data_IF_038070126658
#
_entry.id   IF_038070126658
#
_cell.length_a   1.000
_cell.length_b   1.000
_cell.length_c   1.000
_cell.angle_alpha   90.00
_cell.angle_beta   90.00
_cell.angle_gamma   90.00
#
_symmetry.space_group_name_H-M   'P 1'
#
loop_
_entity.id
_entity.type
_entity.pdbx_description
1 polymer ?
#
# COMPACT_ATOMS: atom_id res chain seq x y z
N UNK A 1 50.88 -23.33 -1.60
CA UNK A 1 49.61 -22.47 -0.71
C UNK A 1 49.32 -20.93 -1.28
N UNK A 2 50.48 -20.26 -1.21
CA UNK A 2 50.34 -18.76 -1.36
C UNK A 2 49.03 -18.29 -2.74
N UNK A 3 49.29 -19.34 -3.72
CA UNK A 3 48.46 -19.53 -5.17
C UNK A 3 46.82 -19.77 -5.23
N UNK A 4 46.58 -20.49 -3.85
CA UNK A 4 45.70 -21.33 -4.02
C UNK A 4 44.49 -20.29 -2.80
N UNK A 5 45.41 -19.56 -2.23
CA UNK A 5 44.58 -18.44 -1.12
C UNK A 5 43.92 -17.26 -2.13
N UNK A 6 44.83 -16.71 -3.01
CA UNK A 6 45.24 -15.42 -3.49
C UNK A 6 44.02 -15.88 -4.57
N UNK A 7 43.59 -17.11 -5.52
CA UNK A 7 42.63 -17.88 -6.11
C UNK A 7 41.29 -17.59 -5.41
N UNK A 8 40.73 -17.90 -4.47
CA UNK A 8 40.08 -17.59 -3.47
C UNK A 8 39.31 -16.48 -3.03
N UNK A 9 40.28 -15.54 -3.16
CA UNK A 9 39.76 -14.22 -2.79
C UNK A 9 39.45 -13.37 -3.78
N UNK A 10 39.65 -14.08 -5.47
CA UNK A 10 39.64 -13.39 -6.67
C UNK A 10 37.73 -13.73 -6.59
N UNK A 11 37.55 -14.94 -6.26
CA UNK A 11 35.79 -15.31 -6.42
C UNK A 11 34.63 -14.26 -5.14
N UNK A 12 35.55 -13.93 -4.69
CA UNK A 12 34.39 -12.98 -3.83
C UNK A 12 34.04 -11.93 -4.50
N UNK A 13 34.58 -10.95 -5.39
CA UNK A 13 34.69 -9.94 -5.85
C UNK A 13 33.56 -9.94 -7.41
N UNK A 14 32.95 -11.02 -7.41
CA UNK A 14 31.98 -10.91 -8.71
C UNK A 14 30.59 -9.92 -8.08
N UNK A 15 30.50 -8.85 -8.79
CA UNK A 15 29.43 -7.64 -8.74
C UNK A 15 28.38 -9.03 -9.05
N UNK A 16 27.38 -8.89 -7.88
CA UNK A 16 26.00 -9.28 -8.65
C UNK A 16 24.95 -8.25 -9.05
N UNK A 17 25.08 -8.40 -10.37
CA UNK A 17 24.38 -7.20 -11.01
C UNK A 17 23.25 -7.02 -10.70
N UNK A 18 22.42 -6.43 -9.46
CA UNK A 18 21.20 -6.72 -9.41
C UNK A 18 20.55 -5.94 -10.69
N UNK A 19 19.94 -6.35 -11.62
CA UNK A 19 18.96 -5.59 -12.73
C UNK A 19 17.73 -4.62 -12.08
N UNK A 20 17.95 -3.49 -12.09
CA UNK A 20 17.36 -2.82 -11.56
C UNK A 20 16.40 -2.49 -12.40
N UNK A 21 14.90 -3.32 -12.47
CA UNK A 21 13.72 -2.90 -12.77
C UNK A 21 12.88 -2.20 -12.81
N UNK A 22 12.53 -1.47 -13.27
CA UNK A 22 11.53 -0.34 -13.19
C UNK A 22 10.23 -1.20 -13.15
N UNK A 23 10.32 -1.16 -11.39
CA UNK A 23 9.15 -1.53 -10.90
C UNK A 23 7.49 -0.45 -10.67
N UNK A 24 6.89 -0.72 -11.51
CA UNK A 24 5.82 -0.42 -11.05
C UNK A 24 4.98 0.31 -9.32
N UNK A 25 4.92 1.83 -9.37
CA UNK A 25 4.65 1.41 -7.74
C UNK A 25 3.60 1.00 -7.06
N UNK A 26 3.65 0.40 -6.29
CA UNK A 26 2.81 -0.54 -5.40
C UNK A 26 3.18 0.14 -3.72
N UNK A 27 3.42 0.94 -3.71
CA UNK A 27 3.51 1.38 -2.33
C UNK A 27 2.57 1.39 -1.75
N UNK A 28 2.48 1.38 0.04
CA UNK A 28 1.21 1.53 0.64
C UNK A 28 0.54 3.08 0.66
N UNK A 29 -1.02 2.50 0.39
CA UNK A 29 -1.32 4.11 0.19
C UNK A 29 -1.67 4.83 1.62
N UNK A 30 -1.73 5.67 1.97
CA UNK A 30 -2.21 6.50 2.97
C UNK A 30 -0.85 6.58 4.14
N UNK A 31 -0.76 7.41 4.72
CA UNK A 31 0.40 7.86 5.53
C UNK A 31 0.31 6.79 6.67
N UNK A 32 -1.05 6.58 7.18
CA UNK A 32 -1.36 5.63 8.28
C UNK A 32 -0.72 4.03 7.92
N UNK A 33 -0.96 3.54 6.84
CA UNK A 33 -0.28 1.84 6.70
C UNK A 33 1.31 2.62 6.56
N UNK A 34 1.77 3.51 5.80
CA UNK A 34 3.07 3.64 5.80
C UNK A 34 4.00 4.06 6.95
N UNK A 35 3.34 3.81 8.07
CA UNK A 35 3.88 4.86 9.32
C UNK A 35 3.69 3.09 10.15
N UNK A 36 2.90 2.05 9.74
CA UNK A 36 2.59 1.07 10.18
C UNK A 36 3.89 -0.09 9.27
N UNK A 37 4.87 0.14 8.90
CA UNK A 37 5.68 -0.43 8.29
C UNK A 37 5.01 -0.96 7.16
N UNK A 38 3.90 -0.48 6.41
CA UNK A 38 3.50 -0.60 5.08
C UNK A 38 2.05 -1.83 5.25
N UNK A 39 2.10 -2.48 6.61
CA UNK A 39 0.92 -3.53 7.02
C UNK A 39 -0.47 -2.71 6.92
N UNK A 40 -1.09 -2.86 5.56
CA UNK A 40 -2.23 -2.28 5.74
C UNK A 40 -3.20 -3.48 5.43
N UNK A 41 -3.22 -4.85 5.25
CA UNK A 41 -4.17 -5.54 4.55
C UNK A 41 -5.32 -6.19 5.75
N UNK A 42 -5.39 -5.33 6.98
CA UNK A 42 -6.38 -5.46 7.48
C UNK A 42 -7.05 -4.40 8.00
N UNK A 43 -6.57 -3.32 7.38
CA UNK A 43 -6.53 -1.71 7.83
C UNK A 43 -8.32 -1.28 7.55
N UNK A 44 -9.42 -1.23 8.23
CA UNK A 44 -10.75 -0.32 7.63
C UNK A 44 -10.59 0.83 7.12
N UNK A 45 -10.14 1.32 6.33
CA UNK A 45 -10.34 2.88 6.35
C UNK A 45 -10.21 3.14 5.02
N UNK A 46 -10.84 4.99 4.68
CA UNK A 46 -10.56 5.06 2.82
C UNK A 46 -9.42 4.54 2.05
N UNK A 47 -8.58 3.94 2.56
CA UNK A 47 -6.99 3.90 1.92
C UNK A 47 -7.12 2.24 1.78
N UNK A 48 -8.29 1.50 2.08
CA UNK A 48 -8.54 0.38 1.91
C UNK A 48 -8.84 -0.11 0.35
N UNK A 49 -9.20 0.74 -0.12
CA UNK A 49 -9.51 0.74 -1.72
C UNK A 49 -8.33 0.26 -2.93
N UNK A 50 -7.53 1.08 -2.08
CA UNK A 50 -5.94 0.69 -2.88
C UNK A 50 -5.38 -0.65 -1.83
N UNK A 51 -5.40 -0.56 -0.87
CA UNK A 51 -4.48 -1.64 0.11
C UNK A 51 -4.73 -2.77 0.07
N UNK A 52 -6.27 -3.17 0.11
CA UNK A 52 -7.40 -4.60 0.21
C UNK A 52 -8.70 -3.96 0.26
N UNK A 53 -9.41 -4.05 -0.94
CA UNK A 53 -10.28 -3.52 -1.37
C UNK A 53 -11.73 -4.19 -0.08
N UNK A 54 -11.58 -4.96 0.27
CA UNK A 54 -12.49 -5.74 1.62
C UNK A 54 -12.83 -4.91 2.37
N UNK A 55 -11.89 -4.33 3.03
CA UNK A 55 -11.43 -3.21 4.14
C UNK A 55 -12.60 -2.15 4.02
N UNK A 56 -12.88 -1.67 2.94
CA UNK A 56 -14.07 -0.58 2.65
C UNK A 56 -15.10 -1.31 2.90
N UNK A 57 -15.78 -2.35 2.64
CA UNK A 57 -17.09 -2.70 3.48
C UNK A 57 -16.95 -2.50 5.15
N UNK A 58 -16.24 -2.16 5.94
CA UNK A 58 -16.19 -1.80 7.23
C UNK A 58 -16.76 0.06 7.30
N UNK A 59 -16.65 0.58 6.22
CA UNK A 59 -16.98 2.25 6.39
C UNK A 59 -18.67 2.09 6.50
N UNK A 60 -18.87 3.34 7.41
CA UNK A 60 -20.24 3.41 7.10
C UNK A 60 -20.75 4.95 6.67
N UNK A 61 -19.74 5.56 6.25
CA UNK A 61 -20.62 7.00 5.84
C UNK A 61 -19.66 6.80 4.46
N UNK A 62 -19.56 8.18 3.92
CA UNK A 62 -18.85 8.76 2.41
C UNK A 62 -17.55 9.17 3.15
N UNK A 63 -16.24 8.57 2.82
CA UNK A 63 -14.87 9.17 3.00
C UNK A 63 -14.35 9.35 1.87
N UNK A 64 -13.87 10.78 1.92
CA UNK A 64 -12.99 11.10 1.13
C UNK A 64 -11.20 11.35 1.63
N UNK A 65 -10.24 10.89 0.67
CA UNK A 65 -9.11 10.88 0.90
C UNK A 65 -8.31 11.45 -0.01
N UNK A 66 -6.92 12.06 -0.11
CA UNK A 66 -6.06 12.65 -0.75
C UNK A 66 -4.53 12.27 0.03
N UNK A 67 -3.94 12.15 -0.72
CA UNK A 67 -2.44 11.61 -0.39
C UNK A 67 -1.02 11.83 -1.14
N UNK A 68 -0.08 12.36 -0.42
CA UNK A 68 1.03 12.77 -0.84
C UNK A 68 2.11 11.82 -0.64
N UNK A 69 2.86 11.16 -1.38
CA UNK A 69 3.96 10.37 -1.02
C UNK A 69 5.37 10.53 -1.84
N UNK A 70 6.17 11.07 -0.92
CA UNK A 70 7.62 11.47 -1.83
C UNK A 70 8.67 10.47 -1.07
N UNK A 71 9.20 9.38 -2.34
CA UNK A 71 10.37 8.65 -1.79
C UNK A 71 11.79 9.15 -2.02
N UNK A 72 12.51 9.08 -0.93
CA UNK A 72 13.94 9.54 -1.02
C UNK A 72 14.02 10.50 -1.03
N UNK A 73 12.99 11.99 -0.83
CA UNK A 73 12.91 13.10 -1.33
C UNK A 73 13.45 13.70 -2.61
N UNK A 74 12.76 12.65 -3.48
CA UNK A 74 13.42 13.15 -4.78
C UNK A 74 12.11 13.26 -5.44
N UNK A 75 11.83 14.55 -6.27
CA UNK A 75 10.74 15.25 -6.86
C UNK A 75 9.67 13.97 -7.79
N UNK A 76 10.84 13.58 -8.46
CA UNK A 76 10.43 12.93 -10.40
C UNK A 76 9.87 11.60 -9.11
N UNK A 77 10.20 10.93 -7.94
CA UNK A 77 9.78 9.68 -7.16
C UNK A 77 8.31 9.96 -6.27
N UNK A 78 7.42 11.05 -6.78
CA UNK A 78 6.54 11.41 -5.98
C UNK A 78 4.81 10.92 -6.81
N UNK A 79 4.41 10.21 -5.55
CA UNK A 79 2.86 9.79 -5.90
C UNK A 79 1.81 10.63 -5.30
N UNK A 80 0.54 11.00 -6.18
CA UNK A 80 -0.41 12.01 -5.61
C UNK A 80 -1.44 10.94 -5.88
N UNK A 81 -2.53 11.31 -5.45
CA UNK A 81 -3.98 10.42 -4.92
C UNK A 81 -5.07 10.95 -4.81
N UNK A 82 -6.49 11.04 -5.02
CA UNK A 82 -7.59 10.78 -4.62
C UNK A 82 -8.54 9.76 -4.34
N UNK A 83 -9.00 9.71 -3.41
CA UNK A 83 -10.18 8.47 -3.04
C UNK A 83 -11.32 8.92 -3.09
N UNK A 84 -12.28 8.04 -3.01
CA UNK A 84 -13.93 8.75 -2.51
C UNK A 84 -13.92 7.32 -2.25
N UNK A 85 -14.37 6.42 -1.24
CA UNK A 85 -15.51 5.35 -0.62
C UNK A 85 -16.72 5.69 -0.34
N UNK A 86 -17.99 4.99 -0.98
CA UNK A 86 -19.42 5.62 -0.27
C UNK A 86 -20.04 3.91 0.14
N UNK A 87 -20.31 4.05 0.93
CA UNK A 87 -21.21 2.94 1.59
C UNK A 87 -22.59 3.06 0.85
N UNK A 88 -23.20 2.16 -0.17
CA UNK A 88 -24.26 2.00 -0.86
C UNK A 88 -25.68 1.27 -0.25
N UNK A 89 -26.72 1.56 0.28
CA UNK A 89 -27.75 0.60 0.87
C UNK A 89 -27.86 -0.69 0.44
N UNK A 90 -27.76 -0.85 -1.00
CA UNK A 90 -27.97 -2.48 -2.02
C UNK A 90 -27.00 -2.99 -2.27
N UNK A 91 -25.96 -1.93 -2.53
CA UNK A 91 -24.72 -2.30 -3.74
C UNK A 91 -23.37 -3.29 -2.87
N UNK A 92 -23.56 -2.90 -1.33
CA UNK A 92 -22.26 -3.02 -0.74
C UNK A 92 -21.76 -1.40 -0.87
N UNK A 93 -20.15 -1.57 -0.73
CA UNK A 93 -19.69 -0.10 -0.56
C UNK A 93 -19.05 -0.31 -2.08
N UNK A 94 -18.91 1.04 -2.54
CA UNK A 94 -18.22 1.29 -3.74
C UNK A 94 -16.77 2.33 -3.28
N UNK A 95 -15.99 2.74 -4.48
CA UNK A 95 -14.77 3.23 -4.13
C UNK A 95 -14.42 3.51 -5.32
N UNK A 96 -13.76 4.72 -6.03
CA UNK A 96 -12.83 4.97 -7.24
C UNK A 96 -11.97 5.53 -6.40
N UNK A 97 -10.95 5.69 -7.10
CA UNK A 97 -9.25 6.41 -6.87
C UNK A 97 -8.60 6.53 -8.12
N UNK A 98 -7.80 7.82 -8.31
CA UNK A 98 -7.10 8.57 -9.20
C UNK A 98 -5.68 8.55 -8.18
N UNK A 99 -4.57 8.04 -8.80
CA UNK A 99 -3.09 7.70 -8.51
C UNK A 99 -2.36 8.63 -9.97
N UNK A 100 -1.63 9.22 -9.86
CA UNK A 100 -0.47 9.60 -10.40
C UNK A 100 0.79 9.11 -9.50
N UNK A 101 2.02 8.99 -10.35
CA UNK A 101 3.31 8.85 -10.03
C UNK A 101 4.06 9.35 -10.62
N UNK A 102 5.38 9.70 -10.80
CA UNK A 102 6.36 10.08 -11.57
C UNK A 102 6.33 11.38 -12.00
N UNK A 103 7.31 12.27 -12.99
CA UNK A 103 8.03 13.14 -13.05
C UNK A 103 7.58 13.18 -14.53
N UNK A 104 8.22 14.19 -15.83
CA UNK A 104 8.05 14.41 -17.09
C UNK A 104 8.80 13.06 -18.02
N UNK A 105 9.53 12.64 -17.71
CA UNK A 105 10.20 11.65 -18.60
C UNK A 105 9.26 10.28 -18.11
N UNK A 106 9.44 9.73 -16.95
CA UNK A 106 8.32 8.49 -16.35
C UNK A 106 7.26 8.98 -16.08
N UNK A 107 5.90 8.51 -16.02
CA UNK A 107 4.65 8.64 -15.10
C UNK A 107 3.84 7.79 -15.38
N UNK A 108 3.41 6.88 -14.33
CA UNK A 108 2.15 6.89 -14.27
C UNK A 108 0.88 7.06 -14.01
N UNK A 109 0.13 6.63 -14.42
CA UNK A 109 -1.62 7.18 -13.58
C UNK A 109 -2.50 5.77 -13.45
N UNK A 110 -3.18 5.98 -12.87
CA UNK A 110 -4.20 4.89 -12.17
C UNK A 110 -5.17 5.31 -12.20
N UNK A 111 -6.81 4.60 -12.52
CA UNK A 111 -7.66 4.48 -12.26
C UNK A 111 -8.27 3.37 -12.01
N UNK A 112 -9.09 3.47 -10.61
CA UNK A 112 -9.50 2.25 -10.00
C UNK A 112 -10.81 2.66 -9.49
N UNK A 113 -11.40 1.13 -9.95
CA UNK A 113 -13.08 1.21 -9.44
C UNK A 113 -13.10 -0.24 -8.51
N UNK A 114 -13.36 0.06 -7.24
CA UNK A 114 -13.66 -0.87 -6.24
C UNK A 114 -15.12 -1.03 -5.80
N UNK A 115 -15.75 -2.73 -5.22
CA UNK A 115 -16.65 -2.76 -4.82
C UNK A 115 -16.17 -4.06 -3.34
N UNK A 116 -17.15 -3.64 -2.35
CA UNK A 116 -16.65 -4.53 -1.12
C UNK A 116 -18.39 -4.82 -0.71
N UNK A 117 -18.47 -6.02 -0.02
CA UNK A 117 -19.41 -6.65 0.30
C UNK A 117 -19.24 -7.14 1.92
N UNK A 118 -20.16 -6.58 3.11
CA UNK A 118 -19.82 -8.09 4.04
C UNK A 118 -20.97 -8.62 3.96
N UNK A 119 -20.19 -9.81 4.85
CA UNK A 119 -21.39 -11.18 4.54
C UNK A 119 -21.02 -11.55 6.03
N UNK A 120 -21.60 -11.38 7.05
CA UNK A 120 -21.45 -12.00 8.18
C UNK A 120 -20.24 -11.02 9.05
N UNK A 121 -19.18 -12.28 9.48
CA UNK A 121 -18.03 -11.89 9.88
C UNK A 121 -17.20 -11.72 8.43
N UNK A 122 -17.12 -12.12 7.38
CA UNK A 122 -16.21 -12.06 6.07
C UNK A 122 -16.63 -10.37 5.72
N UNK A 123 -15.76 -9.31 4.99
CA UNK A 123 -15.70 -8.76 4.05
C UNK A 123 -15.03 -9.18 2.60
N UNK A 124 -15.65 -9.15 2.09
CA UNK A 124 -14.67 -9.52 0.57
C UNK A 124 -14.64 -8.08 -0.16
N UNK A 125 -13.72 -8.18 -1.27
CA UNK A 125 -13.97 -6.56 -2.26
C UNK A 125 -13.18 -7.04 -3.43
N UNK A 126 -13.24 -6.38 -4.76
CA UNK A 126 -12.68 -6.45 -5.80
C UNK A 126 -12.25 -5.43 -6.28
N UNK A 127 -11.73 -4.98 -7.11
CA UNK A 127 -10.83 -3.48 -7.88
C UNK A 127 -10.49 -4.14 -8.78
N UNK A 128 -10.70 -2.98 -9.95
CA UNK A 128 -10.55 -2.73 -11.61
C UNK A 128 -9.52 -1.41 -11.35
N UNK A 129 -8.55 -1.77 -12.13
CA UNK A 129 -7.59 -0.61 -12.38
C UNK A 129 -6.90 -0.58 -13.52
N UNK A 130 -7.52 0.60 -14.06
CA UNK A 130 -7.37 0.87 -15.60
C UNK A 130 -5.82 2.01 -15.50
N UNK A 131 -4.22 0.89 -15.77
CA UNK A 131 -3.24 1.57 -15.40
C UNK A 131 -2.24 2.29 -17.01
N UNK A 132 -2.00 3.56 -16.93
CA UNK A 132 -1.14 3.73 -18.19
C UNK A 132 0.49 4.12 -17.49
N UNK A 133 0.93 3.80 -18.29
CA UNK A 133 2.18 4.08 -18.31
C UNK A 133 2.90 4.96 -19.56
N UNK A 134 3.22 6.11 -19.02
CA UNK A 134 4.11 6.58 -20.04
C UNK A 134 5.37 7.40 -19.92
N UNK A 135 6.49 6.68 -20.80
CA UNK A 135 7.94 7.00 -20.88
C UNK A 135 8.17 7.91 -21.85
N UNK A 136 8.62 9.41 -21.98
CA UNK A 136 8.56 10.34 -22.90
C UNK A 136 9.70 10.12 -23.65
N UNK A 137 9.12 10.49 -25.35
CA UNK A 137 9.45 9.90 -26.40
C UNK A 137 9.40 8.41 -27.32
N UNK A 138 9.05 7.33 -25.77
CA UNK A 138 8.57 6.11 -26.27
C UNK A 138 7.31 5.73 -26.50
N UNK A 139 6.59 6.86 -25.98
CA UNK A 139 5.14 6.52 -26.06
C UNK A 139 3.91 6.30 -24.58
N UNK A 140 2.98 5.65 -24.67
CA UNK A 140 2.54 4.87 -23.78
C UNK A 140 1.36 3.74 -23.82
N UNK A 141 1.71 2.72 -22.98
CA UNK A 141 1.17 1.67 -22.79
C UNK A 141 0.19 1.78 -21.69
N UNK A 142 -0.98 0.60 -21.85
CA UNK A 142 -2.20 1.08 -20.90
C UNK A 142 -2.30 -0.99 -20.51
N UNK A 143 -3.02 -1.38 -19.51
CA UNK A 143 -3.33 -2.24 -19.09
C UNK A 143 -4.37 -2.31 -17.70
N UNK A 144 -4.91 -3.36 -17.67
CA UNK A 144 -6.25 -3.74 -16.87
C UNK A 144 -5.96 -4.44 -16.03
N UNK A 145 -5.50 -4.07 -14.44
CA UNK A 145 -5.11 -4.78 -13.50
C UNK A 145 -6.54 -5.27 -12.32
N UNK A 146 -6.66 -6.36 -12.23
CA UNK A 146 -7.73 -7.15 -11.32
C UNK A 146 -6.77 -7.31 -9.71
N UNK A 147 -7.62 -7.17 -9.05
CA UNK A 147 -7.75 -6.98 -7.66
C UNK A 147 -8.84 -7.55 -6.63
N UNK A 148 -8.25 -8.87 -6.00
CA UNK A 148 -9.29 -9.66 -5.03
C UNK A 148 -8.76 -9.51 -3.60
N UNK A 149 -9.89 -9.11 -2.48
CA UNK A 149 -9.15 -8.96 -1.20
C UNK A 149 -10.25 -9.76 -0.22
N UNK A 150 -9.68 -9.86 0.72
CA UNK A 150 -10.42 -10.32 1.87
C UNK A 150 -10.27 -10.07 3.71
N UNK A 151 -11.43 -10.15 4.03
CA UNK A 151 -10.97 -9.93 5.45
C UNK A 151 -11.93 -10.67 6.36
N UNK A 152 -11.48 -11.31 7.34
CA UNK A 152 -12.63 -11.67 8.60
C UNK A 152 -12.24 -11.89 10.20
N UNK A 153 -12.84 -10.98 11.60
CA UNK A 153 -12.71 -10.81 12.22
C UNK A 153 -12.50 -12.79 12.61
N UNK A 154 -11.57 -13.10 13.28
CA UNK A 154 -11.18 -14.33 13.15
C UNK A 154 -11.98 -14.82 14.79
N UNK A 155 -11.49 -14.30 15.74
CA UNK A 155 -11.61 -14.02 17.10
C UNK A 155 -11.92 -12.79 17.27
N UNK A 156 -12.70 -12.00 18.59
CA UNK A 156 -12.81 -11.02 18.90
C UNK A 156 -11.38 -10.35 18.86
N UNK A 157 -11.85 -8.62 18.16
CA UNK A 157 -10.34 -7.90 17.96
C UNK A 157 -9.46 -8.45 17.50
N UNK A 158 -9.76 -9.53 16.39
CA UNK A 158 -8.70 -9.97 15.71
C UNK A 158 -8.85 -10.21 14.63
N UNK A 159 -8.27 -9.44 13.12
CA UNK A 159 -8.79 -8.98 12.01
C UNK A 159 -7.47 -10.21 11.25
N UNK A 160 -8.01 -11.29 10.41
CA UNK A 160 -7.24 -11.47 9.40
C UNK A 160 -7.77 -11.23 8.00
N UNK A 161 -6.47 -11.13 7.20
CA UNK A 161 -6.77 -9.77 5.75
C UNK A 161 -5.91 -10.53 4.92
N UNK A 162 -6.49 -11.10 3.70
CA UNK A 162 -5.40 -11.28 2.18
C UNK A 162 -6.24 -10.71 1.24
N UNK A 163 -4.99 -10.30 0.70
CA UNK A 163 -5.37 -9.71 -0.66
C UNK A 163 -4.59 -10.08 -1.80
N UNK A 164 -4.82 -10.10 -2.97
CA UNK A 164 -3.87 -10.62 -4.05
C UNK A 164 -4.15 -9.21 -5.65
N UNK A 165 -3.27 -8.21 -5.67
CA UNK A 165 -3.12 -7.44 -6.54
C UNK A 165 -2.51 -8.11 -8.06
N UNK A 166 -3.71 -7.88 -9.30
CA UNK A 166 -3.07 -8.07 -10.80
C UNK A 166 -3.35 -9.66 -10.82
N UNK A 167 -4.49 -10.15 -10.09
CA UNK A 167 -4.45 -11.93 -10.16
C UNK A 167 -4.89 -12.04 -11.68
N UNK A 168 -5.07 -10.86 -12.43
CA UNK A 168 -4.99 -11.48 -13.71
C UNK A 168 -3.69 -11.63 -14.60
N UNK A 169 -2.89 -11.19 -13.96
CA UNK A 169 -1.08 -10.95 -14.36
C UNK A 169 -1.38 -9.87 -15.69
N UNK A 170 -1.64 -9.08 -15.77
CA UNK A 170 -1.71 -8.20 -16.61
C UNK A 170 -0.46 -7.71 -17.60
N UNK A 171 -0.44 -7.52 -18.64
CA UNK A 171 0.79 -7.29 -19.49
C UNK A 171 0.65 -6.12 -19.91
N UNK A 172 1.78 -5.36 -19.88
CA UNK A 172 2.20 -3.63 -20.09
C UNK A 172 2.57 -3.83 -22.09
N UNK A 173 3.26 -4.87 -22.18
CA UNK A 173 3.49 -4.76 -23.17
C UNK A 173 3.96 -6.51 -23.66
N UNK A 174 3.66 -6.54 -25.25
CA UNK A 174 3.38 -8.29 -25.44
C UNK A 174 4.91 -8.28 -26.10
N UNK A 175 6.04 -7.64 -26.45
CA UNK A 175 7.15 -7.70 -26.41
C UNK A 175 8.28 -7.69 -25.22
N UNK A 176 8.88 -8.51 -25.08
CA UNK A 176 9.60 -8.31 -23.44
C UNK A 176 8.93 -8.88 -22.36
N UNK A 177 7.58 -9.16 -22.80
CA UNK A 177 6.51 -9.90 -21.85
C UNK A 177 6.58 -9.01 -20.32
N UNK A 178 7.05 -7.78 -20.44
CA UNK A 178 6.66 -6.77 -19.33
C UNK A 178 5.37 -6.87 -18.63
N UNK A 179 5.09 -7.26 -17.58
CA UNK A 179 3.98 -7.37 -16.43
C UNK A 179 3.51 -5.93 -15.66
N UNK A 180 2.55 -6.12 -15.27
CA UNK A 180 2.12 -5.34 -14.09
C UNK A 180 2.75 -6.29 -12.95
N UNK A 181 2.97 -5.96 -11.76
CA UNK A 181 2.98 -6.92 -10.74
C UNK A 181 2.56 -7.45 -10.36
N UNK A 182 2.57 -8.48 -9.64
CA UNK A 182 1.43 -9.49 -9.35
C UNK A 182 1.63 -9.84 -7.40
N UNK A 183 1.39 -9.21 -6.98
CA UNK A 183 1.24 -9.03 -5.42
C UNK A 183 0.15 -9.68 -4.73
N UNK A 184 0.63 -10.74 -3.52
CA UNK A 184 -0.13 -11.08 -2.15
C UNK A 184 0.52 -10.68 -0.90
N UNK A 185 -0.48 -10.56 -0.34
CA UNK A 185 -0.53 -10.08 1.04
C UNK A 185 -1.64 -10.81 1.89
N UNK A 186 -0.87 -10.82 2.71
CA UNK A 186 -1.68 -12.01 4.16
C UNK A 186 -1.13 -11.10 5.57
N UNK A 187 -2.11 -10.82 6.19
CA UNK A 187 -1.52 -10.74 7.49
C UNK A 187 -2.79 -10.59 8.90
N UNK A 188 -2.16 -9.89 9.89
CA UNK A 188 -3.38 -10.15 11.15
C UNK A 188 -3.15 -8.53 11.75
N UNK A 189 -4.23 -8.38 12.00
CA UNK A 189 -4.33 -7.22 13.26
C UNK A 189 -5.19 -7.23 14.60
N UNK A 190 -4.41 -7.11 15.67
CA UNK A 190 -4.81 -7.46 17.17
C UNK A 190 -5.04 -5.86 18.13
N UNK A 191 -5.97 -6.12 18.38
CA UNK A 191 -6.54 -5.05 19.26
C UNK A 191 -6.15 -5.46 20.72
N UNK A 192 -4.86 -4.95 20.90
CA UNK A 192 -4.07 -5.64 22.08
C UNK A 192 -4.66 -5.03 23.15
N UNK A 193 -5.20 -3.67 23.21
CA UNK A 193 -5.84 -2.87 24.59
C UNK A 193 -6.48 -1.85 24.03
N UNK A 194 -7.84 -0.79 23.89
CA UNK A 194 -8.43 -0.32 23.47
C UNK A 194 -7.46 0.67 22.52
N UNK A 195 -6.56 1.18 23.18
CA UNK A 195 -5.47 2.20 22.72
C UNK A 195 -4.25 2.01 21.59
N UNK A 196 -4.27 0.59 21.72
CA UNK A 196 -3.17 -0.33 21.13
C UNK A 196 -3.51 -1.45 19.75
N UNK A 197 -3.17 -0.90 18.59
CA UNK A 197 -3.60 -2.06 17.63
C UNK A 197 -1.98 -2.23 17.40
N UNK A 198 -1.51 -3.87 16.85
CA UNK A 198 -0.64 -4.19 16.66
C UNK A 198 -1.30 -5.16 15.49
N UNK A 199 -0.10 -4.65 14.11
CA UNK A 199 -0.54 -5.36 12.97
C UNK A 199 1.11 -6.44 12.21
N UNK A 200 0.62 -7.23 11.81
CA UNK A 200 1.48 -8.00 10.88
C UNK A 200 1.14 -8.43 9.52
N UNK A 201 2.18 -8.59 8.76
CA UNK A 201 1.74 -9.00 7.29
C UNK A 201 2.78 -9.45 6.40
N UNK A 202 2.95 -10.20 5.56
CA UNK A 202 3.35 -11.39 4.60
C UNK A 202 2.89 -10.38 3.29
N UNK A 203 4.33 -9.54 2.69
CA UNK A 203 4.13 -9.59 1.52
C UNK A 203 4.55 -10.34 0.29
N UNK A 204 4.63 -10.65 -0.51
CA UNK A 204 5.03 -11.47 -1.77
C UNK A 204 4.68 -11.11 -3.05
N UNK A 205 5.57 -10.43 -3.42
CA UNK A 205 5.50 -9.83 -5.36
C UNK A 205 6.60 -11.51 -5.98
N UNK A 206 5.88 -11.85 -6.66
CA UNK A 206 5.87 -12.90 -7.83
C UNK A 206 7.28 -12.93 -7.96
N UNK A 207 8.15 -12.09 -8.47
CA UNK A 207 9.52 -12.16 -8.63
C UNK A 207 10.50 -11.89 -7.84
N UNK A 208 10.33 -10.97 -6.43
CA UNK A 208 10.95 -10.73 -5.47
C UNK A 208 10.88 -11.43 -4.19
N UNK A 209 11.87 -11.81 -3.28
CA UNK A 209 12.03 -12.42 -2.00
C UNK A 209 10.56 -12.03 -1.09
N UNK A 210 9.73 -12.71 -0.43
CA UNK A 210 8.39 -12.56 0.86
C UNK A 210 8.98 -11.57 1.55
N UNK A 211 8.19 -10.04 1.96
CA UNK A 211 8.78 -9.46 2.90
C UNK A 211 8.09 -9.34 3.91
N UNK A 212 8.24 -9.31 5.76
CA UNK A 212 7.60 -9.28 6.33
C UNK A 212 7.48 -7.58 6.82
N UNK A 213 6.68 -7.00 6.56
CA UNK A 213 6.08 -5.74 7.72
C UNK A 213 5.42 -5.91 9.08
N UNK A 214 5.89 -5.32 9.76
CA UNK A 214 5.00 -5.30 11.15
C UNK A 214 4.76 -3.81 11.82
N UNK A 215 3.79 -3.49 12.71
CA UNK A 215 3.89 -1.95 12.86
C UNK A 215 2.63 -1.55 14.11
N UNK A 216 3.16 -1.00 15.22
CA UNK A 216 2.38 -0.63 16.12
C UNK A 216 1.44 0.42 16.19
N UNK A 217 0.22 0.52 16.83
CA UNK A 217 -0.62 1.88 16.16
C UNK A 217 -1.17 2.18 17.69
N UNK A 218 -0.88 3.27 18.51
CA UNK A 218 -0.83 4.01 20.01
C UNK A 218 -1.84 4.83 20.13
N UNK A 219 -3.04 4.94 20.11
CA UNK A 219 -3.79 6.20 20.51
C UNK A 219 -3.48 6.77 21.97
N UNK A 220 -2.82 7.70 22.03
CA UNK A 220 -2.11 8.66 22.87
C UNK A 220 -3.67 9.63 23.57
N UNK A 221 -4.36 10.65 22.45
CA UNK A 221 -5.54 10.48 23.20
C UNK A 221 -6.65 10.22 21.51
N UNK A 222 -8.30 10.39 21.74
CA UNK A 222 -9.14 10.11 21.10
C UNK A 222 -8.54 11.17 19.86
N UNK A 223 -8.01 11.98 19.30
CA UNK A 223 -7.68 13.15 18.55
C UNK A 223 -5.94 12.77 17.81
N UNK A 224 -5.53 11.84 18.86
CA UNK A 224 -3.91 11.93 18.54
C UNK A 224 -3.26 10.27 18.52
N UNK A 225 -3.18 9.72 17.29
CA UNK A 225 -2.55 8.49 17.40
C UNK A 225 -0.88 8.91 17.09
N UNK A 226 -0.18 7.81 17.45
CA UNK A 226 1.40 7.49 17.19
C UNK A 226 1.77 5.72 16.34
N UNK A 227 2.38 6.29 15.38
CA UNK A 227 2.58 4.60 14.95
C UNK A 227 4.38 4.48 14.50
N UNK A 228 4.27 3.19 15.09
CA UNK A 228 5.89 2.72 14.34
C UNK A 228 5.69 1.40 13.73
N UNK A 229 6.63 1.47 12.57
CA UNK A 229 6.83 -0.42 12.32
C UNK A 229 7.97 -0.36 11.46
N UNK A 230 7.84 -1.49 10.84
CA UNK A 230 9.43 -2.21 9.98
C UNK A 230 8.99 -2.80 9.24
N UNK A 231 9.64 -2.38 7.98
CA UNK A 231 9.32 -3.56 6.44
C UNK A 231 10.68 -4.16 6.46
N UNK A 232 10.95 -6.09 6.37
CA UNK A 232 12.09 -6.53 5.96
C UNK A 232 12.80 -6.35 4.76
N UNK A 233 11.87 -6.09 3.70
CA UNK A 233 11.94 -6.64 2.20
C UNK A 233 13.05 -4.99 2.01
N UNK A 234 12.82 -3.90 2.08
CA UNK A 234 13.50 -2.56 1.98
C UNK A 234 14.17 -2.23 3.36
N UNK A 235 14.26 -3.06 4.72
CA UNK A 235 15.40 -2.44 5.37
C UNK A 235 14.97 -1.31 6.36
N UNK A 236 13.58 -0.99 6.33
CA UNK A 236 13.36 0.35 6.53
C UNK A 236 12.43 0.20 8.26
N UNK A 237 12.76 1.20 8.78
CA UNK A 237 11.75 1.45 10.29
C UNK A 237 11.01 2.93 9.86
N UNK A 238 9.78 2.89 10.26
CA UNK A 238 8.56 3.44 9.78
C UNK A 238 8.42 4.57 11.47
N UNK A 239 7.93 5.85 11.33
CA UNK A 239 7.25 6.35 12.28
C UNK A 239 6.15 7.42 11.50
N UNK A 240 5.23 7.19 12.89
CA UNK A 240 4.00 8.03 11.99
C UNK A 240 3.27 9.00 13.08
N UNK A 241 2.32 10.32 12.59
CA UNK A 241 1.18 10.35 13.78
C UNK A 241 0.34 11.33 12.63
N UNK A 242 -0.81 10.90 13.62
CA UNK A 242 -2.50 11.35 12.78
C UNK A 242 -3.32 12.32 14.22
N UNK A 243 -3.46 13.34 13.55
CA UNK A 243 -4.63 14.09 14.20
C UNK A 243 -5.60 14.38 13.40
N UNK A 244 -7.16 13.80 14.32
CA UNK A 244 -8.49 14.15 13.84
C UNK A 244 -9.05 15.55 14.63
N UNK A 245 -9.47 16.09 14.00
CA UNK A 245 -10.02 17.45 14.09
C UNK A 245 -11.71 17.34 13.32
N UNK A 246 -12.40 17.04 14.35
CA UNK A 246 -14.43 17.11 13.50
C UNK A 246 -14.43 15.92 12.68
N UNK A 247 -14.20 15.91 11.60
CA UNK A 247 -14.83 15.29 10.21
C UNK A 247 -13.40 14.43 9.45
N UNK A 248 -12.20 16.00 9.93
CA UNK A 248 -11.16 15.95 9.82
C UNK A 248 -10.36 14.86 9.85
N UNK A 249 -9.37 13.88 9.17
CA UNK A 249 -7.86 13.42 10.18
C UNK A 249 -6.63 13.25 9.12
N UNK A 250 -5.58 14.26 9.42
CA UNK A 250 -5.14 14.57 8.87
C UNK A 250 -3.93 13.59 9.42
N UNK A 251 -2.51 12.58 8.88
CA UNK A 251 -1.54 12.19 8.77
C UNK A 251 -0.21 12.12 8.35
N UNK A 252 1.19 11.76 9.12
CA UNK A 252 2.40 12.23 8.41
C UNK A 252 2.46 11.10 9.21
N UNK A 253 3.97 10.37 8.20
CA UNK A 253 5.01 9.30 8.45
C UNK A 253 6.00 9.26 7.67
N UNK A 254 7.22 9.02 7.80
CA UNK A 254 8.72 9.20 7.55
C UNK A 254 8.95 7.70 7.86
N UNK A 255 9.18 6.85 6.49
CA UNK A 255 10.29 6.16 6.41
C UNK A 255 11.31 6.15 6.29
N UNK A 256 12.34 5.88 6.44
CA UNK A 256 14.24 5.40 6.68
C UNK A 256 14.69 4.19 6.38
N UNK A 257 15.22 4.62 5.35
CA UNK A 257 15.77 3.22 4.67
C UNK A 257 17.75 4.03 4.15
N UNK A 258 18.13 2.86 4.91
CA UNK A 258 19.68 3.12 5.28
C UNK A 258 20.57 3.62 4.04
N UNK A 259 20.17 3.38 3.28
CA UNK A 259 21.14 3.62 1.45
C UNK A 259 20.53 4.13 1.12
N UNK A 260 19.42 4.82 0.57
CA UNK A 260 17.74 5.37 0.16
C UNK A 260 17.68 7.15 0.61
N UNK A 261 18.00 6.57 2.05
CA UNK A 261 17.13 8.14 2.46
C UNK A 261 16.31 8.39 3.18
N UNK A 262 15.27 9.47 3.56
CA UNK A 262 14.06 9.65 4.03
C UNK A 262 12.80 9.68 3.02
N UNK A 263 11.84 8.87 3.01
CA UNK A 263 10.58 8.96 2.50
C UNK A 263 9.55 9.67 3.24
N UNK A 264 8.52 10.36 2.66
CA UNK A 264 7.64 11.44 3.55
C UNK A 264 6.42 10.70 2.74
N UNK A 265 5.08 10.92 3.92
CA UNK A 265 3.93 10.69 3.48
C UNK A 265 2.82 11.11 4.02
N UNK A 266 2.41 12.27 3.35
CA UNK A 266 1.15 12.94 3.95
C UNK A 266 -0.45 12.58 3.34
N UNK A 267 -1.04 12.62 4.27
CA UNK A 267 -2.43 11.83 3.71
C UNK A 267 -3.53 12.72 4.74
N UNK A 268 -4.68 13.15 3.93
CA UNK A 268 -5.79 13.66 4.69
C UNK A 268 -6.92 12.78 4.12
N UNK A 269 -7.51 12.65 5.23
CA UNK A 269 -9.30 11.92 5.00
C UNK A 269 -10.01 13.33 6.27
N UNK A 270 -11.17 12.69 4.77
CA UNK A 270 -12.94 13.23 5.27
C UNK A 270 -13.90 12.60 5.53
N UNK A 271 -14.34 12.66 6.70
CA UNK A 271 -15.58 11.91 6.30
C UNK A 271 -16.82 12.60 6.65
N UNK A 272 -17.37 12.52 5.60
CA UNK A 272 -18.72 13.44 5.54
C UNK A 272 -19.94 13.36 6.59
N UNK A 273 -20.26 14.22 6.83
CA UNK A 273 -21.09 14.15 7.49
C UNK A 273 -22.79 13.72 7.11
N UNK A 274 -23.35 12.40 7.90
CA UNK A 274 -24.30 12.67 7.44
C UNK A 274 -26.05 12.97 7.90
N UNK A 275 -26.36 13.97 6.94
CA UNK A 275 -27.69 14.53 7.38
C UNK A 275 -28.65 13.72 7.74
N UNK A 276 -28.93 13.97 9.38
CA UNK A 276 -30.17 13.33 10.21
C UNK A 276 -31.38 13.60 9.20
#
# INVERSE_FOLDING_TARGET
>A
MQHVLRFCLLLFLLPTAYSAEAQINNAPVGARAAGLGGAAVTLPDVWALSNNPAGMAALKKLELGAYAFNRFSLAELTSIGLLAVYPTQKLGTVGVDLQRFGGELYNEQRLGIGLAHQLGVVRLGLKADVLQVRVKEWGSRKAVALSLGGQSEVIPRLVFGAHIYNVNQAKLAEFEDERVPTVMKMGLSYQAAAKVLLVAEVEKELEFPAAVKAGVEYRVLPALGLRGGFHSGTRSGTAGVDVKFRQFQVAYALGAQHQLGVSNYLSVAYQVPQKL
#
